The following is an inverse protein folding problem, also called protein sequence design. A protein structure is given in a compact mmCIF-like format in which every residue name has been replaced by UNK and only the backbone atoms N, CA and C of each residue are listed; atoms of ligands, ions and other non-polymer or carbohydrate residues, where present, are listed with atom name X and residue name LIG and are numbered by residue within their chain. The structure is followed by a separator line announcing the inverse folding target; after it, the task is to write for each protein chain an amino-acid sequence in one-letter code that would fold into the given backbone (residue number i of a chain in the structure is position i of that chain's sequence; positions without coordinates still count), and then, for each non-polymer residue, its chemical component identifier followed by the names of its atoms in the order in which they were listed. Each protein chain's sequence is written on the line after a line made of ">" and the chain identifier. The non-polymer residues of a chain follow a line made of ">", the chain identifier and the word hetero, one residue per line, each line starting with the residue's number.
data_IF_294780580319
#
_entry.id   IF_294780580319
#
_cell.length_a   1.000
_cell.length_b   1.000
_cell.length_c   1.000
_cell.angle_alpha   90.00
_cell.angle_beta   90.00
_cell.angle_gamma   90.00
#
_symmetry.space_group_name_H-M   'P 1'
#
loop_
_entity.id
_entity.type
_entity.pdbx_description
1 polymer ?
#
# COMPACT_ATOMS: atom_id res chain seq x y z
N UNK A 1 -4.90 -9.17 1.28
CA UNK A 1 -4.34 -8.94 -0.27
C UNK A 1 -3.86 -9.60 -0.89
N UNK A 2 -4.80 -10.19 -2.18
CA UNK A 2 -4.81 -10.84 -3.29
C UNK A 2 -3.43 -11.10 -3.93
N UNK A 3 -2.33 -10.08 -3.71
CA UNK A 3 -1.12 -10.52 -4.56
C UNK A 3 0.00 -11.59 -3.57
N UNK A 4 0.24 -12.72 -3.90
CA UNK A 4 1.35 -13.33 -3.09
C UNK A 4 2.02 -12.02 -3.05
N UNK A 5 2.61 -11.73 -1.75
CA UNK A 5 4.00 -11.29 -2.05
C UNK A 5 4.59 -12.72 -2.11
N UNK A 6 5.77 -12.93 -3.35
CA UNK A 6 6.77 -13.81 -3.45
C UNK A 6 7.78 -13.71 -2.68
N UNK A 7 7.87 -14.82 -1.55
CA UNK A 7 9.20 -13.90 -1.08
C UNK A 7 10.40 -14.44 -1.42
N UNK A 8 10.57 -14.66 -2.56
CA UNK A 8 11.99 -14.46 -3.70
C UNK A 8 11.91 -13.50 -3.92
N UNK A 9 10.70 -12.18 -4.18
CA UNK A 9 11.18 -11.27 -4.92
C UNK A 9 12.33 -10.08 -4.41
N UNK A 10 13.41 -9.64 -5.12
CA UNK A 10 14.30 -8.94 -4.17
C UNK A 10 13.84 -7.34 -4.19
N UNK A 11 12.65 -7.13 -4.99
CA UNK A 11 11.47 -6.01 -4.72
C UNK A 11 11.07 -6.11 -3.36
N UNK A 12 10.49 -7.19 -2.39
CA UNK A 12 9.96 -7.72 -1.38
C UNK A 12 10.67 -7.13 -0.64
N UNK A 13 12.12 -7.90 -0.66
CA UNK A 13 12.97 -7.69 0.22
C UNK A 13 13.34 -5.82 0.66
N UNK A 14 13.32 -5.51 -0.31
CA UNK A 14 13.92 -3.96 -0.54
C UNK A 14 12.72 -3.23 -0.04
N UNK A 15 11.69 -3.83 0.47
CA UNK A 15 10.40 -2.90 0.63
C UNK A 15 10.29 -3.58 2.17
N UNK A 16 10.04 -4.66 2.65
CA UNK A 16 10.48 -5.23 4.03
C UNK A 16 11.69 -4.50 4.73
N UNK A 17 12.64 -4.51 4.21
CA UNK A 17 13.91 -3.97 4.84
C UNK A 17 13.57 -1.99 4.82
N UNK A 18 12.57 -1.65 3.86
CA UNK A 18 12.42 0.19 4.57
C UNK A 18 11.14 0.60 5.42
N UNK A 19 11.01 -0.39 5.37
CA UNK A 19 9.65 -0.56 6.55
C UNK A 19 10.41 -0.56 7.68
N UNK A 20 11.39 -1.30 7.87
CA UNK A 20 11.93 -1.88 9.13
C UNK A 20 13.09 -0.53 9.89
N UNK A 21 13.75 -0.02 8.74
CA UNK A 21 14.52 1.09 8.42
C UNK A 21 13.26 2.59 9.15
N UNK A 22 12.04 2.60 8.37
CA UNK A 22 11.49 3.61 8.64
C UNK A 22 10.96 3.01 10.44
N UNK A 23 10.70 2.23 10.88
CA UNK A 23 10.80 1.97 12.02
C UNK A 23 11.40 2.58 13.22
N UNK A 24 12.58 2.29 12.95
CA UNK A 24 13.97 2.62 13.16
C UNK A 24 13.93 4.16 13.73
N UNK A 25 13.77 4.68 12.45
CA UNK A 25 13.32 6.25 12.64
C UNK A 25 12.52 6.60 13.20
N UNK A 26 11.35 6.06 13.33
CA UNK A 26 10.30 6.63 13.86
C UNK A 26 10.74 6.49 15.63
N UNK A 27 11.25 5.10 16.06
CA UNK A 27 11.69 5.09 17.30
C UNK A 27 12.88 6.33 17.96
N UNK A 28 13.86 6.45 16.72
CA UNK A 28 14.74 7.54 17.41
C UNK A 28 14.19 8.58 17.73
N UNK A 29 13.08 9.39 16.50
CA UNK A 29 12.16 10.09 16.67
C UNK A 29 11.49 10.47 18.08
N UNK A 30 11.03 9.20 18.86
CA UNK A 30 10.39 9.24 20.19
C UNK A 30 11.78 9.27 21.42
N UNK A 31 12.76 8.91 20.93
CA UNK A 31 13.64 9.29 22.27
C UNK A 31 14.18 10.43 21.73
N UNK A 32 13.69 11.23 21.32
CA UNK A 32 14.36 12.88 21.13
C UNK A 32 13.83 13.63 20.33
N UNK A 33 12.64 14.10 21.95
CA UNK A 33 11.67 14.75 21.93
C UNK A 33 11.36 16.19 21.75
N UNK A 34 12.74 16.99 21.24
CA UNK A 34 12.83 17.84 20.50
C UNK A 34 12.90 17.83 19.11
N UNK A 35 12.62 16.42 18.21
CA UNK A 35 12.78 16.41 17.01
C UNK A 35 11.08 16.31 16.42
N UNK A 36 10.18 16.51 17.76
CA UNK A 36 8.77 16.58 17.63
C UNK A 36 8.42 18.37 17.00
N UNK A 37 9.48 19.32 17.16
CA UNK A 37 9.33 20.59 16.37
C UNK A 37 9.46 20.40 14.78
N UNK A 38 8.79 20.99 13.99
CA UNK A 38 8.79 20.54 12.64
C UNK A 38 10.36 21.10 12.19
N UNK A 39 10.70 22.47 12.55
CA UNK A 39 11.35 23.15 12.29
C UNK A 39 13.11 22.70 12.39
N UNK A 40 13.37 21.97 13.84
CA UNK A 40 14.17 21.40 13.82
C UNK A 40 14.48 19.95 13.04
N UNK A 41 13.41 19.63 13.59
CA UNK A 41 13.51 18.32 12.72
C UNK A 41 13.66 18.40 10.68
N UNK A 42 13.02 19.34 10.60
CA UNK A 42 13.53 19.40 8.72
C UNK A 42 14.74 19.94 8.28
N UNK A 43 15.69 20.18 9.25
CA UNK A 43 17.46 20.33 9.08
C UNK A 43 18.09 18.69 9.39
N UNK A 44 17.46 17.84 9.88
CA UNK A 44 18.03 16.45 10.05
C UNK A 44 18.57 15.96 9.08
N UNK A 45 19.56 15.33 9.38
CA UNK A 45 19.89 14.12 8.32
C UNK A 45 18.82 13.10 8.41
N UNK A 46 18.11 12.93 10.13
CA UNK A 46 16.73 11.74 10.11
C UNK A 46 15.77 11.70 8.88
N UNK A 47 15.69 13.03 8.91
CA UNK A 47 14.17 14.14 7.76
C UNK A 47 14.78 13.07 5.91
N UNK A 48 16.04 13.11 5.72
CA UNK A 48 16.23 13.14 4.92
C UNK A 48 16.01 11.63 4.29
N UNK A 49 16.66 10.90 5.48
CA UNK A 49 16.56 9.33 5.57
C UNK A 49 14.71 8.84 4.92
N UNK A 50 13.96 9.13 6.36
CA UNK A 50 12.43 9.36 6.32
C UNK A 50 12.36 9.46 4.53
N UNK A 51 12.27 10.98 4.50
CA UNK A 51 12.06 10.75 2.80
C UNK A 51 12.09 9.98 1.88
N UNK A 52 13.30 9.42 2.08
CA UNK A 52 14.27 8.52 0.98
C UNK A 52 13.39 7.59 0.56
N UNK A 53 12.72 6.56 2.27
CA UNK A 53 12.17 5.74 2.74
C UNK A 53 10.89 5.54 2.26
N UNK A 54 10.00 6.75 3.01
CA UNK A 54 8.59 7.31 2.37
C UNK A 54 8.95 6.74 0.69
N UNK A 55 9.35 7.40 -0.43
CA UNK A 55 9.69 7.42 -1.70
C UNK A 55 9.79 5.89 -1.73
N UNK A 56 10.02 5.08 -1.59
CA UNK A 56 10.62 3.84 -1.79
C UNK A 56 9.40 2.83 -1.80
N UNK A 57 8.64 3.34 -0.17
CA UNK A 57 7.49 2.64 0.32
C UNK A 57 6.57 3.16 -0.72
N UNK A 58 6.38 4.25 -0.97
CA UNK A 58 5.20 5.05 -2.31
C UNK A 58 5.02 4.29 -3.40
N UNK A 59 6.13 4.10 -4.04
CA UNK A 59 6.84 3.46 -5.13
C UNK A 59 6.40 2.51 -5.34
N UNK A 60 6.65 1.11 -4.40
CA UNK A 60 6.18 -0.22 -4.08
C UNK A 60 4.56 -0.32 -4.15
N UNK A 61 3.85 0.75 -3.36
CA UNK A 61 2.73 0.47 -3.43
C UNK A 61 1.82 1.29 -4.53
N UNK A 62 2.46 1.89 -4.97
CA UNK A 62 1.96 2.82 -6.41
C UNK A 62 1.85 1.26 -7.60
N UNK A 63 2.96 1.09 -7.63
CA UNK A 63 3.15 -0.30 -8.47
C UNK A 63 2.53 -1.63 -8.68
N UNK A 64 2.20 -1.48 -7.29
CA UNK A 64 1.19 -2.67 -7.01
C UNK A 64 -0.28 -2.31 -7.53
N UNK A 65 -0.65 -0.62 -6.99
CA UNK A 65 -2.24 -0.33 -7.17
C UNK A 65 -2.17 -0.46 -9.26
N UNK A 66 -1.07 0.16 -9.55
CA UNK A 66 -1.10 0.05 -11.84
C UNK A 66 -0.98 -1.22 -11.92
N UNK A 67 -0.43 -2.10 -11.41
CA UNK A 67 -0.58 -3.68 -11.84
C UNK A 67 -2.01 -4.08 -11.54
N UNK A 68 -2.71 -4.06 -10.03
CA UNK A 68 -3.41 -4.18 -9.95
C UNK A 68 -5.11 -3.80 -10.89
N UNK A 69 -5.29 -2.21 -10.99
CA UNK A 69 -5.66 -1.31 -12.07
C UNK A 69 -5.77 -2.21 -13.21
N UNK A 70 -4.66 -2.59 -14.21
CA UNK A 70 -4.32 -2.81 -15.34
C UNK A 70 -5.25 -4.59 -15.10
N UNK A 71 -4.62 -5.65 -14.27
CA UNK A 71 -5.77 -6.54 -14.31
C UNK A 71 -7.12 -6.45 -13.83
N UNK A 72 -7.86 -5.29 -13.25
CA UNK A 72 -9.31 -4.91 -12.70
C UNK A 72 -9.60 -4.73 -14.37
N UNK A 73 -9.11 -3.77 -15.15
CA UNK A 73 -9.59 -3.57 -16.67
C UNK A 73 -9.75 -4.91 -17.10
N UNK A 74 -8.90 -5.33 -17.22
CA UNK A 74 -8.47 -6.73 -17.78
C UNK A 74 -10.04 -7.65 -17.82
N UNK A 75 -10.13 -7.75 -16.54
CA UNK A 75 -11.16 -8.73 -15.42
C UNK A 75 -12.60 -7.82 -15.96
N UNK A 76 -13.01 -6.81 -15.72
CA UNK A 76 -14.17 -5.70 -16.37
C UNK A 76 -14.47 -5.68 -17.55
N UNK A 77 -13.45 -5.53 -18.43
CA UNK A 77 -14.09 -5.82 -19.58
C UNK A 77 -14.54 -7.59 -20.02
N UNK A 78 -13.78 -8.56 -19.68
CA UNK A 78 -14.54 -9.83 -19.39
C UNK A 78 -15.29 -10.13 -19.15
N UNK A 79 -16.02 -9.84 -18.16
CA UNK A 79 -16.75 -9.51 -17.00
C UNK A 79 -18.14 -8.79 -17.87
N UNK A 80 -17.98 -8.03 -18.39
CA UNK A 80 -19.01 -7.24 -18.99
C UNK A 80 -19.08 -7.59 -20.51
N UNK A 81 -17.97 -8.32 -21.04
CA UNK A 81 -18.13 -9.60 -21.86
C UNK A 81 -19.37 -10.33 -21.65
N UNK A 82 -19.44 -11.19 -20.41
CA UNK A 82 -19.56 -12.28 -19.93
C UNK A 82 -20.85 -12.23 -19.52
N UNK A 83 -20.76 -10.59 -18.50
CA UNK A 83 -22.69 -10.54 -18.25
C UNK A 83 -23.80 -10.00 -19.07
N UNK A 84 -23.72 -10.17 -20.70
CA UNK A 84 -24.26 -10.60 -21.49
C UNK A 84 -25.17 -12.34 -21.35
N UNK A 85 -24.80 -13.08 -20.17
CA UNK A 85 -25.25 -14.25 -20.43
C UNK A 85 -25.67 -14.95 -19.08
N UNK A 86 -25.70 -14.60 -17.97
CA UNK A 86 -26.32 -14.42 -16.69
C UNK A 86 -26.29 -14.29 -15.55
N UNK A 87 -26.28 -14.89 -14.73
CA UNK A 87 -26.65 -14.38 -12.65
C UNK A 87 -25.31 -14.65 -12.50
N UNK A 88 -24.11 -14.25 -11.84
CA UNK A 88 -22.88 -14.75 -10.91
C UNK A 88 -23.11 -14.06 -9.43
N UNK A 89 -22.82 -15.34 -8.31
CA UNK A 89 -22.73 -14.91 -7.04
C UNK A 89 -21.12 -13.75 -6.36
N UNK A 90 -22.32 -12.91 -5.52
CA UNK A 90 -21.42 -11.90 -5.08
C UNK A 90 -19.66 -12.51 -4.61
N UNK A 91 -18.70 -12.23 -5.68
CA UNK A 91 -17.41 -12.65 -5.26
C UNK A 91 -16.84 -11.77 -4.31
N UNK A 92 -16.27 -12.11 -3.12
CA UNK A 92 -15.29 -11.44 -2.42
C UNK A 92 -14.31 -10.84 -2.77
N UNK A 93 -14.75 -9.53 -3.34
CA UNK A 93 -13.24 -8.38 -3.80
C UNK A 93 -12.65 -8.71 -2.29
N UNK A 94 -10.78 -8.60 -3.10
CA UNK A 94 -10.28 -7.79 -2.13
C UNK A 94 -10.08 -6.18 -2.53
N UNK A 95 -9.92 -5.63 -1.56
CA UNK A 95 -10.06 -4.78 -0.72
C UNK A 95 -10.24 -2.90 -2.20
N UNK A 96 -9.00 -3.52 -2.49
CA UNK A 96 -8.46 -3.04 -3.41
C UNK A 96 -9.22 -2.93 -4.51
N UNK A 97 -9.89 -4.03 -5.13
CA UNK A 97 -10.78 -4.58 -6.02
C UNK A 97 -12.18 -3.56 -5.56
N UNK A 98 -12.40 -3.49 -4.55
CA UNK A 98 -13.76 -2.91 -4.22
C UNK A 98 -13.49 -1.02 -4.44
N UNK A 99 -12.55 -0.81 -3.97
CA UNK A 99 -12.21 0.48 -3.96
C UNK A 99 -12.18 0.89 -5.54
N UNK A 100 -11.24 0.33 -6.53
CA UNK A 100 -11.50 0.55 -7.64
C UNK A 100 -13.16 0.61 -8.53
N UNK A 101 -13.61 -0.89 -8.01
CA UNK A 101 -15.11 -0.97 -8.52
C UNK A 101 -15.94 0.29 -8.15
N UNK A 102 -16.03 0.83 -7.01
CA UNK A 102 -16.97 2.03 -6.89
C UNK A 102 -16.14 3.53 -7.21
N UNK A 103 -15.42 3.37 -7.46
CA UNK A 103 -14.70 4.69 -8.01
C UNK A 103 -15.27 4.52 -9.81
N UNK A 104 -15.12 3.46 -10.39
CA UNK A 104 -16.03 3.23 -11.53
C UNK A 104 -17.07 3.29 -11.56
N UNK A 105 -18.10 3.10 -10.73
CA UNK A 105 -19.51 3.34 -10.39
C UNK A 105 -20.01 4.96 -9.93
N UNK A 106 -18.45 5.91 -10.17
CA UNK A 106 -18.71 7.09 -10.20
C UNK A 106 -18.77 7.52 -8.66
N UNK A 107 -18.14 7.09 -7.82
CA UNK A 107 -17.82 7.42 -6.55
C UNK A 107 -16.85 8.51 -6.23
N UNK A 108 -16.93 9.86 -5.87
CA UNK A 108 -15.75 10.63 -5.85
C UNK A 108 -14.64 10.05 -5.08
N UNK A 109 -13.83 9.25 -5.22
CA UNK A 109 -12.89 8.52 -4.49
C UNK A 109 -11.62 9.21 -5.70
N UNK A 110 -10.82 9.85 -4.69
CA UNK A 110 -9.42 10.57 -5.40
C UNK A 110 -8.46 9.10 -5.26
N UNK A 111 -7.31 9.46 -5.94
CA UNK A 111 -6.35 8.03 -6.39
C UNK A 111 -5.11 8.40 -5.24
N UNK A 112 -5.71 9.81 -4.41
CA UNK A 112 -4.67 9.81 -3.28
C UNK A 112 -5.14 9.16 -2.11
N UNK A 113 -6.60 8.70 -1.83
CA UNK A 113 -7.11 8.01 -0.68
C UNK A 113 -7.11 6.75 -0.87
N UNK A 114 -7.20 6.12 -2.16
CA UNK A 114 -6.95 4.68 -2.43
C UNK A 114 -4.85 4.22 -2.28
N UNK A 115 -4.97 5.26 -2.31
CA UNK A 115 -3.15 5.00 -1.95
C UNK A 115 -2.82 5.00 -0.80
N UNK A 116 -3.56 6.13 0.01
CA UNK A 116 -3.14 5.93 1.86
C UNK A 116 -4.10 4.50 2.46
N UNK A 117 -5.22 4.28 1.68
CA UNK A 117 -5.99 3.10 2.38
C UNK A 117 -5.22 1.88 2.34
N UNK A 118 -4.46 1.81 0.96
CA UNK A 118 -3.82 0.44 0.88
C UNK A 118 -2.22 0.84 1.16
N UNK A 119 -1.54 1.63 1.60
CA UNK A 119 -0.66 1.84 2.33
C UNK A 119 -0.56 1.75 3.98
N UNK A 120 -1.85 1.88 3.82
CA UNK A 120 -2.02 1.16 5.46
C UNK A 120 -2.52 0.27 5.94
N UNK A 121 -3.22 -0.35 4.98
CA UNK A 121 -3.42 -2.24 5.21
C UNK A 121 -2.28 -2.85 4.56
N UNK A 122 -1.31 -2.75 4.00
CA UNK A 122 0.06 -2.61 3.82
C UNK A 122 0.96 -2.61 4.93
N UNK A 123 0.90 -1.95 5.75
CA UNK A 123 1.85 -1.47 6.96
C UNK A 123 1.07 -2.87 7.86
N UNK A 124 -0.38 -2.52 7.84
CA UNK A 124 -0.93 -3.32 8.95
C UNK A 124 -0.54 -4.88 8.74
N UNK A 125 -0.81 -5.65 8.04
CA UNK A 125 -1.11 -6.85 7.69
C UNK A 125 0.83 -7.25 7.75
N UNK A 126 1.56 -6.70 7.13
CA UNK A 126 2.90 -6.94 7.65
C UNK A 126 3.38 -7.07 9.34
N UNK A 127 3.04 -5.83 9.89
CA UNK A 127 3.05 -5.99 11.35
C UNK A 127 2.48 -7.00 11.70
N UNK A 128 1.30 -7.03 11.54
CA UNK A 128 0.78 -8.32 12.40
C UNK A 128 0.85 -9.74 12.07
N UNK A 129 1.68 -9.61 10.86
CA UNK A 129 2.39 -10.93 10.56
C UNK A 129 3.17 -11.12 11.52
N UNK A 130 4.20 -9.96 11.24
CA UNK A 130 5.47 -10.64 12.42
C UNK A 130 5.37 -11.00 14.19
N UNK A 131 4.05 -9.75 14.13
CA UNK A 131 3.49 -10.70 15.40
C UNK A 131 2.97 -12.04 16.03
N UNK A 132 2.55 -12.01 14.53
CA UNK A 132 1.77 -13.61 15.04
C UNK A 132 2.73 -14.69 15.05
N UNK A 133 4.24 -14.21 14.88
CA UNK A 133 5.34 -15.90 14.78
C UNK A 133 6.10 -15.77 16.02
N UNK A 134 5.61 -15.08 16.94
CA UNK A 134 6.26 -14.68 18.67
C UNK A 134 4.66 -15.70 19.05
#
# INVERSE_FOLDING_TARGET
>A
MGTKLEENDARSKEYMTSIYNMGQVILERIKRPWLFVECFYYFTQLRKQENALIKILHKFTTDVIENRKVQFKNVDILSASIREKGDEPKRRLALLDLLLHFRNQGASIQDEGIREEVDTFTFEVIISNEFAID
#
